data_IF_517766289264
#
_entry.id   IF_517766289264
#
_cell.length_a   1.000
_cell.length_b   1.000
_cell.length_c   1.000
_cell.angle_alpha   90.00
_cell.angle_beta   90.00
_cell.angle_gamma   90.00
#
_symmetry.space_group_name_H-M   'P 1'
#
loop_
_entity.id
_entity.type
_entity.pdbx_description
1 polymer ?
#
# COMPACT_ATOMS: atom_id res chain seq x y z
N UNK A 1 7.24 19.19 -1.28
CA UNK A 1 7.39 17.97 -1.35
C UNK A 1 7.66 17.47 -0.69
N UNK A 2 8.71 17.59 0.28
CA UNK A 2 9.09 17.01 1.29
C UNK A 2 8.16 16.47 2.21
N UNK A 3 7.98 17.97 2.54
CA UNK A 3 7.13 17.97 4.03
C UNK A 3 5.90 17.93 3.82
N UNK A 4 5.25 17.51 2.59
CA UNK A 4 3.92 16.66 2.06
C UNK A 4 4.11 15.60 2.54
N UNK A 5 5.08 14.89 1.61
CA UNK A 5 5.28 13.27 1.96
C UNK A 5 5.25 13.10 3.03
N UNK A 6 6.51 13.66 4.13
CA UNK A 6 6.68 13.37 5.60
C UNK A 6 4.81 13.51 6.47
N UNK A 7 4.33 14.52 6.04
CA UNK A 7 2.75 14.43 6.55
C UNK A 7 2.25 13.32 6.24
N UNK A 8 2.10 13.05 5.05
CA UNK A 8 1.49 11.35 4.51
C UNK A 8 2.05 10.29 5.09
N UNK A 9 3.48 10.18 5.51
CA UNK A 9 4.16 9.21 6.41
C UNK A 9 3.69 9.08 7.79
N UNK A 10 4.02 10.38 8.43
CA UNK A 10 3.19 10.80 10.13
C UNK A 10 1.39 9.86 9.83
N UNK A 11 0.28 10.65 9.17
CA UNK A 11 -0.85 9.81 9.02
C UNK A 11 -1.15 8.59 9.26
N UNK A 12 -0.26 7.73 8.22
CA UNK A 12 -0.08 6.76 8.41
C UNK A 12 0.45 5.84 9.43
N UNK A 13 1.60 6.53 10.05
CA UNK A 13 1.89 5.86 11.41
C UNK A 13 1.08 5.07 12.44
N UNK A 14 -0.03 6.14 12.40
CA UNK A 14 -1.16 5.96 13.72
C UNK A 14 -1.79 4.59 13.00
N UNK A 15 -1.84 3.39 13.91
CA UNK A 15 -2.82 2.23 13.57
C UNK A 15 -4.27 2.36 13.46
N UNK A 16 -5.01 3.45 14.01
CA UNK A 16 -6.54 4.01 13.44
C UNK A 16 -6.14 3.43 12.04
N UNK A 17 -5.43 5.26 11.61
CA UNK A 17 -5.81 5.35 10.24
C UNK A 17 -5.23 4.35 9.35
N UNK A 18 -4.22 4.00 9.41
CA UNK A 18 -3.65 2.60 8.63
C UNK A 18 -4.89 1.66 8.89
N UNK A 19 -5.05 0.93 9.84
CA UNK A 19 -6.16 0.35 9.54
C UNK A 19 -7.22 0.07 8.91
N UNK A 20 -7.85 1.44 9.24
CA UNK A 20 -9.23 2.04 8.38
C UNK A 20 -8.63 1.81 6.99
N UNK A 21 -7.53 2.52 6.53
CA UNK A 21 -6.89 1.88 5.25
C UNK A 21 -6.71 0.75 4.66
N UNK A 22 -6.52 -0.13 5.34
CA UNK A 22 -6.90 -1.61 5.00
C UNK A 22 -8.04 -2.52 5.04
N UNK A 23 -8.86 -1.94 6.17
CA UNK A 23 -10.30 -2.50 6.39
C UNK A 23 -11.08 -1.90 4.96
N UNK A 24 -11.36 -0.42 4.92
CA UNK A 24 -12.23 0.02 4.34
C UNK A 24 -12.03 0.13 2.50
N UNK A 25 -10.90 -0.19 2.35
CA UNK A 25 -10.39 0.13 1.19
C UNK A 25 -10.74 -1.12 0.67
N UNK A 26 -11.40 -1.48 -0.02
CA UNK A 26 -11.48 -2.87 -1.09
C UNK A 26 -11.59 -2.59 -2.16
N UNK A 27 -10.88 -3.25 -3.02
CA UNK A 27 -10.75 -3.61 -4.33
C UNK A 27 -12.39 -3.75 -5.03
N UNK A 28 -13.43 -4.10 -4.55
CA UNK A 28 -14.27 -4.66 -5.43
C UNK A 28 -15.52 -3.79 -4.78
N UNK A 29 -15.49 -2.63 -6.12
CA UNK A 29 -16.59 -2.00 -5.73
C UNK A 29 -18.25 -2.81 -6.26
N UNK A 30 -18.23 -3.44 -6.10
CA UNK A 30 -19.58 -4.64 -6.74
C UNK A 30 -20.47 -5.06 -5.52
N UNK A 31 -19.05 -5.16 -4.33
CA UNK A 31 -19.94 -6.03 -3.23
C UNK A 31 -20.15 -4.92 -1.91
N UNK A 32 -21.69 -4.70 -2.28
CA UNK A 32 -22.43 -3.63 -0.82
C UNK A 32 -22.32 -4.09 0.41
N UNK A 33 -21.52 -5.78 0.51
CA UNK A 33 -21.71 -6.04 1.96
C UNK A 33 -20.28 -5.76 2.66
N UNK A 34 -19.96 -5.33 3.86
CA UNK A 34 -19.03 -4.90 4.79
C UNK A 34 -18.06 -6.22 4.75
N UNK A 35 -16.97 -5.73 4.15
CA UNK A 35 -15.53 -7.38 4.52
C UNK A 35 -15.69 -7.14 5.75
N UNK A 36 -15.32 -8.53 6.43
CA UNK A 36 -14.66 -8.36 7.54
C UNK A 36 -13.69 -8.02 8.05
N UNK A 37 -13.10 -7.22 8.78
CA UNK A 37 -12.46 -6.46 9.83
C UNK A 37 -10.91 -7.45 9.64
N UNK A 38 -10.37 -6.53 8.43
CA UNK A 38 -8.35 -7.89 8.44
C UNK A 38 -7.85 -7.73 10.29
N UNK A 39 -8.45 -6.52 10.27
CA UNK A 39 -7.33 -6.48 11.85
C UNK A 39 -7.86 -5.24 12.71
N UNK A 40 -7.54 -5.37 14.14
CA UNK A 40 -7.43 -4.15 15.11
C UNK A 40 -6.51 -3.46 14.97
N UNK A 41 -6.51 -1.92 15.27
CA UNK A 41 -5.44 -0.93 15.48
C UNK A 41 -4.77 -1.98 16.38
N UNK A 42 -4.88 -2.20 17.53
CA UNK A 42 -4.02 -2.43 18.88
C UNK A 42 -3.18 -4.30 18.05
N UNK A 43 -3.81 -4.72 17.30
CA UNK A 43 -2.87 -5.94 16.62
C UNK A 43 -1.87 -5.58 15.86
N UNK A 44 -1.56 -4.12 15.49
CA UNK A 44 -0.41 -3.47 14.60
C UNK A 44 0.53 -2.89 15.15
N UNK A 45 1.93 -3.53 15.16
CA UNK A 45 3.07 -2.70 15.31
C UNK A 45 3.97 -2.31 14.32
N UNK A 46 5.05 -1.42 14.40
CA UNK A 46 5.46 -1.24 13.68
C UNK A 46 6.85 -2.28 13.25
N UNK A 47 6.97 -2.57 11.90
CA UNK A 47 8.05 -2.73 10.82
C UNK A 47 8.83 -2.55 10.68
N UNK A 48 10.16 -2.54 10.27
CA UNK A 48 11.34 -1.97 9.44
C UNK A 48 11.28 -1.29 8.59
N UNK A 49 10.53 -0.44 8.05
CA UNK A 49 10.85 0.82 6.66
C UNK A 49 11.97 0.20 5.64
N UNK A 50 13.36 0.45 6.57
CA UNK A 50 14.17 0.59 5.91
C UNK A 50 14.91 -0.30 5.31
N UNK A 51 14.99 -1.01 3.86
CA UNK A 51 15.44 -2.11 3.45
C UNK A 51 17.06 -1.52 2.80
N UNK A 52 18.11 -1.79 3.93
CA UNK A 52 19.64 -2.24 2.79
C UNK A 52 19.84 -3.00 2.75
N UNK A 53 20.35 -3.42 1.30
CA UNK A 53 20.81 -4.51 1.23
C UNK A 53 22.30 -4.30 -0.32
N UNK A 54 23.08 -5.14 -0.71
CA UNK A 54 23.69 -5.00 -1.48
C UNK A 54 23.22 -5.91 -2.91
N UNK A 55 23.58 -4.74 -3.92
CA UNK A 55 22.91 -5.26 -5.23
C UNK A 55 24.03 -4.94 -6.09
N UNK A 56 24.83 -6.16 -6.66
CA UNK A 56 26.00 -5.83 -7.57
C UNK A 56 27.25 -5.18 -6.97
N UNK A 57 27.39 -4.73 -5.91
CA UNK A 57 28.63 -4.16 -5.20
C UNK A 57 27.71 -2.95 -5.05
N UNK A 58 26.46 -2.21 -5.20
CA UNK A 58 26.17 -1.04 -4.87
C UNK A 58 25.19 -1.30 -3.65
N UNK A 59 25.68 -0.49 -2.56
CA UNK A 59 24.57 -0.16 -1.65
C UNK A 59 23.11 0.28 -2.12
N UNK A 60 21.87 -0.89 -2.54
CA UNK A 60 20.75 -0.18 -2.57
C UNK A 60 19.98 -0.19 -1.19
N UNK A 61 19.58 1.25 -0.90
CA UNK A 61 18.89 1.79 0.20
C UNK A 61 18.02 2.44 -0.08
N UNK A 62 16.77 1.50 0.40
CA UNK A 62 15.70 2.23 0.45
C UNK A 62 14.79 2.39 1.58
N UNK A 63 13.60 3.14 1.48
CA UNK A 63 12.52 2.90 3.00
C UNK A 63 11.15 2.34 2.35
N UNK A 64 9.91 2.01 2.54
CA UNK A 64 9.07 2.12 2.38
C UNK A 64 8.15 3.08 3.39
N UNK A 65 7.10 3.66 2.77
CA UNK A 65 6.47 4.85 3.89
C UNK A 65 5.98 4.30 4.79
N UNK A 66 4.95 3.37 5.11
CA UNK A 66 4.86 3.28 6.09
C UNK A 66 4.68 1.02 6.09
N UNK A 67 5.34 0.23 7.42
CA UNK A 67 5.44 -0.77 7.03
C UNK A 67 5.01 -1.63 8.77
N UNK A 68 3.92 -2.40 8.36
CA UNK A 68 3.69 -2.65 10.03
C UNK A 68 3.70 -4.43 10.18
N UNK A 69 3.65 -4.96 10.86
CA UNK A 69 3.32 -6.42 11.66
C UNK A 69 2.11 -6.51 12.30
N UNK A 70 1.20 -7.40 11.51
CA UNK A 70 -0.12 -7.86 12.47
C UNK A 70 0.13 -8.66 12.93
N UNK A 71 -0.16 -8.66 14.44
CA UNK A 71 0.20 -9.98 15.47
C UNK A 71 -1.85 -10.55 15.91
N UNK A 72 -1.68 -11.63 15.97
CA UNK A 72 -3.12 -12.41 16.43
C UNK A 72 -2.82 -12.19 18.01
N UNK A 73 -4.11 -12.68 18.44
CA UNK A 73 -4.07 -12.71 19.88
C UNK A 73 -3.71 -13.57 20.96
N UNK A 74 -2.63 -14.12 20.30
CA UNK A 74 -1.69 -14.80 20.82
C UNK A 74 -0.22 -14.52 20.55
N UNK A 75 0.22 -13.09 19.77
CA UNK A 75 1.38 -12.90 19.91
C UNK A 75 2.15 -13.33 18.61
N UNK A 76 1.02 -14.12 17.78
CA UNK A 76 1.90 -14.72 16.70
C UNK A 76 2.12 -13.55 15.61
N UNK A 77 2.92 -13.45 14.69
CA UNK A 77 2.83 -12.48 13.39
C UNK A 77 2.38 -13.07 12.32
N UNK A 78 1.02 -12.89 11.79
CA UNK A 78 0.10 -13.36 10.57
C UNK A 78 0.70 -12.95 9.28
N UNK A 79 0.83 -11.43 9.30
CA UNK A 79 0.93 -10.74 8.13
C UNK A 79 1.57 -9.58 8.20
N UNK A 80 2.15 -9.40 7.43
CA UNK A 80 3.04 -7.91 7.28
C UNK A 80 2.27 -7.09 6.02
N UNK A 81 2.27 -5.80 6.38
CA UNK A 81 1.19 -4.69 5.54
C UNK A 81 1.96 -3.57 5.23
N UNK A 82 2.23 -2.94 3.99
CA UNK A 82 2.59 -1.56 3.55
C UNK A 82 1.83 -0.67 3.16
N UNK A 83 1.93 -0.08 3.36
CA UNK A 83 1.38 1.55 2.45
C UNK A 83 2.64 1.99 1.44
N UNK A 84 2.65 2.65 0.38
CA UNK A 84 3.40 3.49 -0.59
C UNK A 84 2.14 4.58 -0.64
N UNK A 85 2.70 5.67 -0.41
CA UNK A 85 2.00 6.99 -0.83
C UNK A 85 2.29 7.92 -2.03
N UNK A 86 1.55 7.90 -2.81
CA UNK A 86 1.96 8.67 -4.28
C UNK A 86 0.81 10.16 -4.50
N UNK A 87 1.84 10.83 -4.48
CA UNK A 87 0.95 12.22 -5.04
C UNK A 87 0.68 12.12 -6.78
N UNK A 88 2.47 11.43 -7.25
CA UNK A 88 2.44 11.51 -8.65
C UNK A 88 2.06 10.58 -9.18
N UNK A 89 1.76 10.09 -10.27
CA UNK A 89 2.03 8.56 -11.13
C UNK A 89 3.17 8.18 -11.29
N UNK A 90 3.86 7.24 -10.77
CA UNK A 90 5.11 6.51 -10.72
C UNK A 90 5.07 5.62 -12.18
N UNK A 91 5.69 5.21 -12.54
CA UNK A 91 5.58 4.53 -14.01
C UNK A 91 6.22 2.96 -13.31
N UNK A 92 7.13 3.20 -12.53
CA UNK A 92 7.69 1.81 -12.36
C UNK A 92 7.51 1.65 -10.94
N UNK A 93 6.05 1.74 -10.47
CA UNK A 93 5.29 1.54 -8.67
C UNK A 93 5.15 -0.29 -9.18
N UNK A 94 5.12 -1.12 -9.79
CA UNK A 94 5.08 -2.16 -9.92
C UNK A 94 6.15 -2.56 -9.69
N UNK A 95 7.03 -2.12 -9.85
CA UNK A 95 8.53 -2.72 -10.20
C UNK A 95 8.96 -2.60 -8.73
N UNK A 96 8.87 -1.54 -7.82
CA UNK A 96 9.39 -1.14 -7.16
C UNK A 96 8.59 -1.59 -5.91
N UNK A 97 7.10 -1.96 -5.73
CA UNK A 97 6.47 -2.64 -4.74
C UNK A 97 7.06 -4.14 -4.95
N UNK A 98 6.97 -4.66 -6.02
CA UNK A 98 7.56 -5.79 -6.16
C UNK A 98 9.43 -6.20 -5.18
N UNK A 99 10.04 -5.20 -5.72
CA UNK A 99 11.10 -5.21 -5.17
C UNK A 99 10.78 -5.17 -3.46
N UNK A 100 10.18 -4.54 -3.27
CA UNK A 100 9.99 -4.84 -1.76
C UNK A 100 9.55 -5.57 -0.75
N UNK A 101 8.20 -5.97 -1.73
CA UNK A 101 7.94 -7.47 -1.11
C UNK A 101 8.76 -8.87 -1.50
N UNK A 102 9.91 -8.62 -2.37
CA UNK A 102 10.48 -9.44 -2.91
C UNK A 102 11.86 -9.60 -1.30
N UNK A 103 12.10 -8.62 -1.38
CA UNK A 103 13.47 -8.22 0.08
C UNK A 103 12.57 -8.67 1.30
N UNK A 104 11.76 -8.18 1.29
CA UNK A 104 10.83 -8.64 2.45
C UNK A 104 11.02 -9.95 2.84
N UNK A 105 10.28 -10.95 1.86
CA UNK A 105 10.41 -12.32 1.94
C UNK A 105 12.03 -12.82 2.38
N UNK A 106 12.85 -12.09 1.51
CA UNK A 106 14.52 -12.78 1.40
C UNK A 106 14.59 -12.75 2.88
N UNK A 107 14.73 -11.22 3.26
CA UNK A 107 15.33 -10.75 4.72
C UNK A 107 14.54 -11.94 5.85
N UNK A 108 13.35 -12.59 5.75
CA UNK A 108 12.88 -13.46 6.59
C UNK A 108 13.69 -15.05 6.13
N UNK A 109 13.94 -15.05 5.39
CA UNK A 109 14.93 -16.13 5.13
C UNK A 109 16.16 -16.27 5.91
N UNK A 110 16.91 -15.19 5.86
CA UNK A 110 17.76 -14.88 6.40
C UNK A 110 17.89 -14.99 8.24
N UNK A 111 16.88 -14.89 8.61
CA UNK A 111 16.42 -15.25 9.89
C UNK A 111 17.02 -16.42 10.56
N UNK A 112 17.95 -16.65 11.74
CA UNK A 112 18.75 -18.08 12.07
C UNK A 112 17.54 -18.79 12.96
N UNK A 113 16.81 -17.94 13.64
CA UNK A 113 15.35 -18.99 14.34
C UNK A 113 14.32 -18.83 12.88
N UNK A 114 14.55 -19.24 12.00
CA UNK A 114 13.58 -19.79 10.83
C UNK A 114 11.70 -19.62 10.98
N UNK A 115 11.06 -18.88 10.88
CA UNK A 115 9.89 -19.59 10.89
C UNK A 115 9.82 -20.72 10.06
N UNK A 116 8.91 -21.56 10.84
CA UNK A 116 8.51 -22.65 9.77
C UNK A 116 7.80 -22.66 9.20
N UNK A 117 7.53 -21.21 8.56
CA UNK A 117 6.34 -20.77 7.39
C UNK A 117 6.68 -19.13 7.07
N UNK A 118 7.01 -18.72 5.79
CA UNK A 118 6.94 -17.07 5.79
C UNK A 118 6.02 -16.43 6.47
N UNK A 119 5.81 -15.38 6.79
CA UNK A 119 4.83 -14.61 7.34
C UNK A 119 4.37 -13.62 5.59
N UNK A 120 3.29 -13.89 4.93
CA UNK A 120 2.23 -13.11 4.17
C UNK A 120 2.69 -11.83 4.11
N UNK A 121 3.36 -11.17 3.22
CA UNK A 121 3.34 -9.43 2.67
C UNK A 121 1.99 -8.88 1.74
N UNK A 122 2.05 -8.00 2.05
CA UNK A 122 0.65 -7.15 1.42
C UNK A 122 1.07 -5.72 1.42
N UNK A 123 1.29 -5.20 -0.09
CA UNK A 123 1.39 -3.75 -0.08
C UNK A 123 0.22 -3.31 -1.35
N UNK A 124 -0.26 -1.98 -0.32
CA UNK A 124 -1.38 -0.98 -1.53
C UNK A 124 -0.32 0.12 -1.44
N UNK A 125 -0.67 0.72 -2.50
CA UNK A 125 -0.85 2.09 -3.02
C UNK A 125 -1.87 3.05 -2.94
N UNK A 126 -1.61 3.91 -2.12
CA UNK A 126 -2.66 5.03 -1.62
C UNK A 126 -2.18 6.75 -2.76
N UNK A 127 -3.16 6.50 -3.58
CA UNK A 127 -2.73 7.82 -4.67
C UNK A 127 -3.44 9.49 -4.14
N UNK A 128 -3.07 10.41 -3.65
CA UNK A 128 -3.46 11.44 -3.08
C UNK A 128 -3.36 12.64 -4.45
N UNK A 129 -2.88 12.18 -5.49
CA UNK A 129 -3.17 13.45 -6.84
C UNK A 129 -4.96 13.13 -6.59
N UNK A 130 -5.57 14.47 -7.19
CA UNK A 130 -6.42 15.14 -7.20
C UNK A 130 -6.92 15.90 -8.45
N UNK A 131 -5.79 15.76 -9.62
CA UNK A 131 -6.11 16.89 -10.78
C UNK A 131 -5.86 15.62 -11.54
N UNK A 132 -5.67 14.53 -11.80
CA UNK A 132 -5.36 13.72 -12.74
C UNK A 132 -5.88 12.38 -12.00
N UNK A 133 -6.55 11.11 -12.63
CA UNK A 133 -6.47 9.65 -12.05
C UNK A 133 -5.21 9.63 -12.25
N UNK A 134 -4.91 8.26 -11.52
CA UNK A 134 -3.59 7.44 -12.27
C UNK A 134 -3.88 6.76 -13.69
N UNK A 135 -2.63 7.18 -14.24
CA UNK A 135 -2.43 6.63 -15.65
C UNK A 135 -1.28 5.91 -15.94
N UNK A 136 -0.59 5.56 -15.22
CA UNK A 136 0.50 4.44 -15.36
C UNK A 136 0.34 2.70 -14.86
N UNK A 137 1.36 2.27 -15.48
CA UNK A 137 1.27 0.70 -15.10
C UNK A 137 0.67 0.33 -13.56
N UNK A 138 0.07 -0.60 -13.42
CA UNK A 138 -0.39 -1.46 -12.08
C UNK A 138 0.07 -2.92 -12.16
N UNK A 139 0.53 -3.03 -12.93
CA UNK A 139 1.16 -4.63 -12.94
C UNK A 139 2.44 -4.02 -13.45
N UNK A 140 3.56 -5.18 -13.75
CA UNK A 140 4.75 -5.72 -15.02
C UNK A 140 4.07 -6.21 -16.03
N UNK A 141 3.10 -7.01 -16.04
CA UNK A 141 2.34 -6.75 -17.54
C UNK A 141 2.39 -5.74 -18.02
N UNK A 142 2.23 -4.38 -17.64
CA UNK A 142 1.79 -3.54 -18.57
C UNK A 142 2.84 -2.79 -18.99
N UNK A 143 3.85 -3.13 -18.64
CA UNK A 143 4.98 -2.75 -19.01
C UNK A 143 5.91 -3.44 -19.51
N UNK A 144 5.49 -4.78 -19.88
CA UNK A 144 6.16 -5.50 -21.28
C UNK A 144 5.54 -5.67 -22.53
N UNK A 145 6.11 -5.98 -23.34
CA UNK A 145 5.68 -6.77 -24.57
C UNK A 145 5.48 -7.79 -24.26
N UNK A 146 4.53 -8.96 -24.22
CA UNK A 146 4.35 -10.21 -23.58
C UNK A 146 3.62 -10.94 -24.93
N UNK A 147 4.65 -12.22 -25.47
CA UNK A 147 3.91 -12.77 -26.98
C UNK A 147 2.56 -13.72 -26.14
N UNK A 148 1.64 -13.92 -26.74
CA UNK A 148 0.68 -14.88 -26.36
C UNK A 148 0.98 -16.09 -26.16
N UNK A 149 1.82 -16.90 -26.89
CA UNK A 149 2.39 -17.87 -26.39
C UNK A 149 2.81 -18.10 -24.89
N UNK A 150 3.06 -17.44 -24.44
CA UNK A 150 3.82 -16.92 -23.13
C UNK A 150 2.78 -16.33 -21.90
N UNK A 151 1.84 -15.74 -22.67
CA UNK A 151 1.13 -14.98 -21.63
C UNK A 151 0.33 -15.36 -20.30
N UNK A 152 0.02 -17.10 -20.60
CA UNK A 152 -0.68 -17.91 -19.57
C UNK A 152 0.87 -18.45 -18.48
N UNK A 153 1.79 -17.89 -19.26
CA UNK A 153 3.16 -17.98 -17.83
C UNK A 153 3.50 -17.21 -17.42
N UNK A 154 3.29 -16.09 -17.75
CA UNK A 154 3.82 -14.92 -17.22
C UNK A 154 3.19 -14.76 -15.94
N UNK A 155 4.34 -14.89 -14.61
CA UNK A 155 3.66 -14.17 -13.67
C UNK A 155 3.32 -12.38 -13.24
N UNK A 156 2.57 -12.25 -13.86
CA UNK A 156 2.46 -10.87 -13.99
C UNK A 156 1.78 -10.17 -12.31
N UNK A 157 2.99 -9.81 -11.71
CA UNK A 157 2.95 -9.30 -10.15
C UNK A 157 2.14 -7.63 -10.42
N UNK A 158 1.00 -7.93 -9.81
CA UNK A 158 0.29 -6.47 -9.62
C UNK A 158 0.11 -5.85 -8.41
N UNK A 159 -0.09 -4.07 -8.49
CA UNK A 159 -0.42 -3.40 -7.38
C UNK A 159 -1.64 -3.50 -7.47
N UNK A 160 -2.50 -2.91 -6.03
CA UNK A 160 -3.45 -2.00 -5.77
C UNK A 160 -3.32 -0.62 -5.22
N UNK A 161 -4.21 0.47 -5.96
CA UNK A 161 -3.87 1.61 -6.31
C UNK A 161 -4.96 2.06 -5.63
N UNK A 162 -5.35 2.65 -4.67
CA UNK A 162 -6.84 3.35 -4.48
C UNK A 162 -6.51 5.09 -4.24
N UNK A 163 -7.14 5.71 -5.41
CA UNK A 163 -7.30 7.04 -5.92
C UNK A 163 -7.91 7.33 -4.72
N UNK A 164 -7.59 8.73 -3.75
CA UNK A 164 -7.99 8.68 -2.65
C UNK A 164 -9.25 10.04 -2.53
N UNK A 165 -9.26 10.74 -4.15
CA UNK A 165 -9.99 11.68 -4.32
C UNK A 165 -10.92 11.39 -5.20
N UNK A 166 -10.80 10.32 -5.62
CA UNK A 166 -11.98 9.67 -6.63
C UNK A 166 -12.52 8.34 -6.09
N UNK A 167 -12.24 8.63 -4.79
CA UNK A 167 -13.55 7.16 -3.95
C UNK A 167 -15.03 7.83 -4.48
N UNK A 168 -15.83 6.75 -4.49
CA UNK A 168 -17.45 6.92 -4.68
C UNK A 168 -17.54 7.59 -2.79
N UNK A 169 -19.35 7.96 -2.94
CA UNK A 169 -19.51 8.39 -1.59
C UNK A 169 -19.48 7.19 -0.60
N UNK A 170 -19.90 5.94 -1.19
CA UNK A 170 -20.08 5.08 -0.11
C UNK A 170 -19.13 4.45 0.18
N UNK A 171 -17.74 4.27 -0.71
CA UNK A 171 -16.51 4.27 0.18
C UNK A 171 -15.74 5.25 0.62
N UNK A 172 -16.03 7.05 0.84
CA UNK A 172 -16.02 8.20 1.75
C UNK A 172 -16.91 7.51 3.48
N UNK A 173 -18.30 7.30 2.87
CA UNK A 173 -18.96 6.94 4.28
C UNK A 173 -18.04 5.85 5.18
N UNK A 174 -17.69 4.69 4.32
CA UNK A 174 -17.01 3.66 5.11
C UNK A 174 -16.23 4.16 5.90
N UNK A 175 -15.18 5.02 5.68
CA UNK A 175 -13.98 5.90 6.16
C UNK A 175 -14.53 6.61 7.42
N UNK A 176 -13.80 6.29 8.16
CA UNK A 176 -14.12 6.86 9.78
C UNK A 176 -12.67 7.66 9.93
N UNK A 177 -12.36 9.00 11.10
CA UNK A 177 -11.58 9.60 11.35
C UNK A 177 -10.59 10.34 10.17
N UNK A 178 -9.41 10.81 10.72
CA UNK A 178 -8.52 11.49 9.98
C UNK A 178 -8.64 10.40 8.54
N UNK A 179 -8.58 9.73 8.03
CA UNK A 179 -8.71 9.24 6.74
C UNK A 179 -10.11 9.68 5.76
N UNK A 180 -11.27 9.59 6.67
CA UNK A 180 -12.00 10.34 5.72
C UNK A 180 -12.19 11.48 5.72
N UNK A 181 -11.74 12.56 6.41
CA UNK A 181 -11.33 13.83 6.40
C UNK A 181 -10.42 13.88 4.93
N UNK A 182 -9.49 13.38 4.61
CA UNK A 182 -8.21 13.65 3.87
C UNK A 182 -9.15 12.94 2.45
N UNK A 183 -9.82 12.33 2.13
CA UNK A 183 -10.09 11.88 1.49
C UNK A 183 -11.46 12.82 0.68
N UNK A 184 -11.94 13.10 1.88
CA UNK A 184 -13.28 14.47 1.14
C UNK A 184 -12.23 16.00 1.12
N UNK A 185 -11.80 16.15 1.84
CA UNK A 185 -11.07 17.43 1.11
C UNK A 185 -10.06 17.29 0.16
N UNK A 186 -9.53 15.89 -0.37
CA UNK A 186 -8.79 15.74 -1.88
C UNK A 186 -10.01 15.68 -2.84
N UNK A 187 -11.25 15.02 -2.23
CA UNK A 187 -12.42 15.37 -3.26
C UNK A 187 -12.98 16.70 -3.55
N UNK A 188 -12.83 17.37 -3.02
CA UNK A 188 -13.01 19.20 -2.93
C UNK A 188 -12.35 19.71 -3.24
N UNK A 189 -10.91 19.36 -3.48
CA UNK A 189 -9.81 19.87 -4.35
C UNK A 189 -10.09 19.90 -5.45
N UNK A 190 -10.37 18.80 -5.51
CA UNK A 190 -10.12 17.90 -7.26
C UNK A 190 -11.40 18.49 -7.89
N UNK A 191 -12.77 19.05 -7.32
CA UNK A 191 -14.08 19.63 -7.69
C UNK A 191 -14.05 21.11 -7.46
N UNK A 192 -13.31 21.71 -6.95
CA UNK A 192 -12.65 23.30 -6.89
C UNK A 192 -14.35 23.54 -5.76
N UNK A 193 -14.86 22.79 -4.74
CA UNK A 193 -15.71 23.16 -4.13
C UNK A 193 -14.85 23.50 -2.56
N UNK A 194 -13.47 24.25 -2.40
CA UNK A 194 -13.29 24.60 -1.54
C UNK A 194 -13.34 26.13 -1.88
N UNK A 195 -14.78 26.84 -1.01
CA UNK A 195 -14.91 27.97 -1.11
C UNK A 195 -13.44 28.93 0.04
N UNK A 196 -13.51 30.15 -0.55
CA UNK A 196 -12.81 30.83 0.53
C UNK A 196 -12.61 30.60 1.91
#
# INVERSE_FOLDING_TARGET
MKEKDLREKHLFSKNDVFSSAWNELSGDEKTCAQPPLLFAADDLTEAPTELVTIINGALLHRYRDVFKQCKDKFGLNIALFGLENQTEPEGDMPVRVMLYDALGYYAQTQQHDRPKKLIPIFTRVLYFGYTKRWNTPRSIGDQCTISPSLASRFQNYKIEVFELAWLSDEQIERLTGDLKVLAVFLRKMRRQELDD
#
